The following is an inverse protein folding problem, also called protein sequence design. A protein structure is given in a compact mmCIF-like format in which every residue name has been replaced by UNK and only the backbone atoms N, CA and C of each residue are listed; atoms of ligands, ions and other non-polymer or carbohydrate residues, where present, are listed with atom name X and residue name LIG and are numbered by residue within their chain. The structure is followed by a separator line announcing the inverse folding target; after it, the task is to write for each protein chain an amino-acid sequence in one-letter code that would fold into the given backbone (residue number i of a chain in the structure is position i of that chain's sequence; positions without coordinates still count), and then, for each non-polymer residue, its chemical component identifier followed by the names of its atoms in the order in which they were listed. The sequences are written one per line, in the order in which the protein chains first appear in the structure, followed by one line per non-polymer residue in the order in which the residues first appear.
data_IF_917549904910
#
_entry.id   IF_917549904910
#
_cell.length_a   1.000
_cell.length_b   1.000
_cell.length_c   1.000
_cell.angle_alpha   90.00
_cell.angle_beta   90.00
_cell.angle_gamma   90.00
#
_symmetry.space_group_name_H-M   'P 1'
#
loop_
_entity.id
_entity.type
_entity.pdbx_description
1 polymer ?
#
# COMPACT_ATOMS: atom_id res chain seq x y z
N UNK A 1 -38.82 30.03 -4.93
CA UNK A 1 -38.56 28.84 -4.75
C UNK A 1 -38.80 27.65 -6.13
N UNK A 2 -38.06 27.94 -7.50
CA UNK A 2 -38.34 27.33 -8.49
C UNK A 2 -38.13 26.04 -8.08
N UNK A 3 -39.29 25.37 -9.13
CA UNK A 3 -39.16 23.95 -9.32
C UNK A 3 -37.74 23.31 -9.11
N UNK A 4 -36.55 23.30 -9.45
CA UNK A 4 -35.32 23.12 -9.71
C UNK A 4 -35.01 23.21 -8.61
N UNK A 5 -35.41 23.85 -7.87
CA UNK A 5 -34.35 24.19 -6.21
C UNK A 5 -35.36 23.15 -5.20
N UNK A 6 -36.72 23.55 -5.82
CA UNK A 6 -37.15 22.07 -4.71
C UNK A 6 -37.04 20.79 -5.05
N UNK A 7 -36.44 20.23 -6.85
CA UNK A 7 -36.14 19.14 -6.69
C UNK A 7 -34.84 18.81 -6.09
N UNK A 8 -34.08 19.78 -6.49
CA UNK A 8 -32.43 19.88 -5.37
C UNK A 8 -32.41 19.48 -4.09
N UNK A 9 -33.60 20.29 -3.52
CA UNK A 9 -33.87 19.70 -2.10
C UNK A 9 -33.87 18.50 -1.82
N UNK A 10 -35.30 17.93 -2.64
CA UNK A 10 -35.55 16.84 -2.43
C UNK A 10 -34.85 15.73 -2.68
N UNK A 11 -33.89 15.76 -3.54
CA UNK A 11 -32.92 14.78 -4.19
C UNK A 11 -31.44 14.71 -3.29
N UNK A 12 -31.12 15.92 -2.16
CA UNK A 12 -30.49 15.90 -1.69
C UNK A 12 -30.75 15.61 0.10
N UNK A 13 -32.08 15.53 0.39
CA UNK A 13 -32.47 14.68 1.24
C UNK A 13 -32.50 13.33 1.16
N UNK A 14 -32.36 12.33 -0.13
CA UNK A 14 -32.60 11.23 -0.24
C UNK A 14 -31.06 10.62 -0.59
N UNK A 15 -30.02 11.58 -0.70
CA UNK A 15 -28.48 10.79 -0.93
C UNK A 15 -28.27 10.42 0.41
N UNK A 16 -27.50 9.55 0.72
CA UNK A 16 -26.62 8.84 1.62
C UNK A 16 -26.28 10.03 3.12
N UNK A 17 -26.97 9.53 4.27
CA UNK A 17 -26.03 10.44 5.42
C UNK A 17 -25.06 10.88 5.42
N UNK A 18 -24.19 9.47 5.10
CA UNK A 18 -22.33 9.93 5.15
C UNK A 18 -21.98 11.06 4.15
N UNK A 19 -23.24 11.09 3.07
CA UNK A 19 -22.83 12.60 1.76
C UNK A 19 -23.65 13.65 2.46
N UNK A 20 -24.88 13.86 3.25
CA UNK A 20 -25.66 14.56 3.57
C UNK A 20 -24.46 15.65 4.59
N UNK A 21 -24.09 14.75 5.94
CA UNK A 21 -22.87 15.11 7.08
C UNK A 21 -21.73 15.56 6.60
N UNK A 22 -21.43 15.70 5.06
CA UNK A 22 -20.24 16.19 4.88
C UNK A 22 -19.99 17.75 5.51
N UNK A 23 -18.60 17.70 6.18
CA UNK A 23 -18.34 19.31 6.46
C UNK A 23 -17.91 20.10 5.45
N UNK A 24 -18.74 21.43 5.76
CA UNK A 24 -18.50 22.41 4.50
C UNK A 24 -17.62 23.50 4.94
N UNK A 25 -17.22 23.63 5.89
CA UNK A 25 -15.97 24.45 6.66
C UNK A 25 -14.70 23.69 7.08
N UNK A 26 -13.86 23.90 7.63
CA UNK A 26 -12.20 23.25 8.17
C UNK A 26 -13.06 22.89 9.81
N UNK A 27 -14.15 24.20 10.09
CA UNK A 27 -14.21 23.83 11.26
C UNK A 27 -15.46 22.66 11.52
N UNK A 28 -15.83 22.19 10.90
CA UNK A 28 -17.22 21.36 11.06
C UNK A 28 -16.23 19.79 10.80
N UNK A 29 -14.42 20.10 10.54
CA UNK A 29 -14.27 18.91 10.15
C UNK A 29 -13.87 17.88 11.87
N UNK A 30 -14.18 17.26 11.82
CA UNK A 30 -13.97 16.31 13.14
C UNK A 30 -12.74 15.74 12.85
N UNK A 31 -11.75 15.13 13.64
CA UNK A 31 -10.98 14.30 13.82
C UNK A 31 -9.47 15.02 13.12
N UNK A 32 -8.27 14.25 12.77
CA UNK A 32 -7.15 15.17 12.00
C UNK A 32 -6.62 16.25 12.46
N UNK A 33 -7.00 16.67 13.53
CA UNK A 33 -5.94 17.47 14.47
C UNK A 33 -4.77 17.95 14.05
N UNK A 34 -3.80 17.12 13.96
CA UNK A 34 -2.78 16.84 13.64
C UNK A 34 -1.88 17.47 12.22
N UNK A 35 -3.46 17.55 11.28
CA UNK A 35 -3.07 18.13 9.58
C UNK A 35 -4.02 19.30 9.65
N UNK A 36 -5.15 19.53 10.38
CA UNK A 36 -5.53 20.50 9.89
C UNK A 36 -6.13 21.44 11.47
N UNK A 37 -5.12 21.44 12.04
CA UNK A 37 -5.46 22.33 13.79
C UNK A 37 -4.93 23.73 13.48
N UNK A 38 -5.62 24.60 14.18
CA UNK A 38 -4.87 25.82 13.92
C UNK A 38 -3.98 26.09 13.17
N UNK A 39 -3.06 26.14 14.04
CA UNK A 39 -1.61 25.73 13.71
C UNK A 39 -0.80 25.24 13.13
N UNK A 40 -1.47 24.37 12.27
CA UNK A 40 -0.65 23.50 11.04
C UNK A 40 -0.47 24.21 9.76
N UNK A 41 0.48 23.53 9.01
CA UNK A 41 0.65 23.92 7.60
C UNK A 41 -0.28 24.24 6.55
N UNK A 42 -0.77 23.23 6.37
CA UNK A 42 -1.98 23.14 5.55
C UNK A 42 -3.54 23.82 6.07
N UNK A 43 -3.57 23.91 7.32
CA UNK A 43 -4.55 25.21 7.85
C UNK A 43 -4.33 26.57 7.62
N UNK A 44 -2.91 26.78 7.51
CA UNK A 44 -2.53 28.37 7.28
C UNK A 44 -2.26 28.26 5.36
N UNK A 45 -1.95 27.54 5.08
CA UNK A 45 -1.68 27.08 3.47
C UNK A 45 -3.34 27.37 3.10
N UNK A 46 -4.32 27.04 3.64
CA UNK A 46 -6.08 26.50 3.00
C UNK A 46 -6.26 28.45 3.22
N UNK A 47 -6.02 28.75 4.59
CA UNK A 47 -6.13 30.29 5.00
C UNK A 47 -5.62 31.24 4.33
N UNK A 48 -4.31 31.09 3.79
CA UNK A 48 -4.16 31.95 2.89
C UNK A 48 -4.31 31.99 1.28
N UNK A 49 -4.79 30.96 0.94
CA UNK A 49 -5.12 31.08 -0.58
C UNK A 49 -3.51 30.34 -1.10
N UNK A 50 -2.84 29.79 -0.63
CA UNK A 50 -1.59 29.79 -0.96
C UNK A 50 -1.42 27.94 -0.84
N UNK A 51 -2.41 26.81 -1.51
CA UNK A 51 -2.35 25.55 -1.54
C UNK A 51 -1.21 25.17 -2.43
N UNK A 52 -0.27 24.14 -2.28
CA UNK A 52 0.80 23.60 -3.11
C UNK A 52 -0.33 22.04 -3.43
N UNK A 53 0.05 21.50 -4.45
CA UNK A 53 -0.36 20.01 -4.61
C UNK A 53 0.09 19.07 -3.55
N UNK A 54 -0.81 18.43 -2.98
CA UNK A 54 -0.62 17.35 -2.45
C UNK A 54 -1.62 16.10 -2.47
N UNK A 55 -0.93 15.39 -1.27
CA UNK A 55 -1.25 13.84 -1.32
C UNK A 55 -1.61 13.29 0.00
N UNK A 56 -3.45 13.61 0.13
CA UNK A 56 -3.84 12.33 1.04
C UNK A 56 -4.05 11.12 1.04
N UNK A 57 -3.28 10.56 2.28
CA UNK A 57 -3.08 8.91 2.23
C UNK A 57 -3.75 8.28 3.20
N UNK A 58 -4.58 7.18 3.72
CA UNK A 58 -4.83 6.95 4.91
C UNK A 58 -6.20 6.09 4.63
N UNK A 59 -6.35 5.49 5.81
CA UNK A 59 -7.27 4.35 5.85
C UNK A 59 -9.18 4.69 5.14
N UNK A 60 -9.88 4.22 4.37
CA UNK A 60 -11.06 4.53 4.08
C UNK A 60 -11.89 5.23 5.36
N UNK A 61 -12.88 5.88 4.64
CA UNK A 61 -13.81 6.94 5.99
C UNK A 61 -13.13 7.47 6.88
N UNK A 62 -11.56 8.05 6.48
CA UNK A 62 -11.29 9.34 7.37
C UNK A 62 -11.37 10.34 7.00
N UNK A 63 -12.02 10.72 5.95
CA UNK A 63 -12.51 12.08 5.06
C UNK A 63 -11.12 12.37 4.32
N UNK A 64 -10.67 11.49 3.78
CA UNK A 64 -9.94 11.96 1.80
C UNK A 64 -10.58 13.23 1.37
N UNK A 65 -11.66 12.61 0.78
CA UNK A 65 -12.32 13.55 -0.21
C UNK A 65 -13.04 14.17 0.55
N UNK A 66 -13.32 14.15 1.79
CA UNK A 66 -14.54 15.67 2.50
C UNK A 66 -13.01 16.46 2.75
N UNK A 67 -11.98 16.20 3.32
CA UNK A 67 -10.84 17.61 3.17
C UNK A 67 -10.66 17.94 1.89
N UNK A 68 -10.57 16.89 1.14
CA UNK A 68 -10.39 18.25 -0.80
C UNK A 68 -11.73 19.10 -0.79
N UNK A 69 -12.93 18.34 -0.67
CA UNK A 69 -13.93 19.36 -0.81
C UNK A 69 -13.76 20.42 0.17
N UNK A 70 -13.60 20.78 1.35
CA UNK A 70 -13.61 21.72 2.44
C UNK A 70 -12.59 22.65 2.10
N UNK A 71 -11.18 22.00 1.57
CA UNK A 71 -10.07 22.84 0.87
C UNK A 71 -10.55 23.58 -0.15
N UNK A 72 -11.44 23.00 -1.20
CA UNK A 72 -12.00 23.73 -2.35
C UNK A 72 -13.36 24.95 -2.13
N UNK A 73 -13.58 24.32 -0.92
CA UNK A 73 -14.65 25.73 -0.67
C UNK A 73 -14.20 26.79 -0.14
N UNK A 74 -13.06 26.78 0.54
CA UNK A 74 -11.85 27.68 1.54
C UNK A 74 -11.12 28.66 0.48
N UNK A 75 -11.10 27.91 -0.80
CA UNK A 75 -10.35 28.48 -1.60
C UNK A 75 -11.26 29.56 -3.02
N UNK A 76 -10.42 30.23 -3.23
CA UNK A 76 -10.98 30.88 -4.67
C UNK A 76 -10.45 30.31 -6.04
N UNK A 77 -10.35 28.88 -5.75
CA UNK A 77 -10.44 27.54 -6.67
C UNK A 77 -11.26 27.36 -7.40
N UNK A 78 -11.23 26.96 -8.74
CA UNK A 78 -12.58 25.78 -9.44
C UNK A 78 -11.91 24.65 -8.82
N UNK A 79 -13.11 23.63 -8.37
CA UNK A 79 -13.18 22.29 -7.80
C UNK A 79 -14.08 21.24 -9.37
N UNK A 80 -12.52 20.39 -9.32
CA UNK A 80 -13.13 19.44 -10.31
C UNK A 80 -12.54 18.12 -9.78
N UNK A 81 -13.40 16.91 -9.64
CA UNK A 81 -13.49 15.84 -9.47
C UNK A 81 -12.98 14.79 -10.40
N UNK A 82 -12.19 14.35 -10.13
CA UNK A 82 -11.67 12.32 -10.78
C UNK A 82 -12.17 11.72 -9.97
N UNK A 83 -12.49 10.52 -10.42
CA UNK A 83 -12.50 9.02 -10.05
C UNK A 83 -11.58 7.94 -10.72
N UNK A 84 -10.14 8.07 -10.12
CA UNK A 84 -9.13 7.25 -11.00
C UNK A 84 -9.23 5.63 -11.56
N UNK A 85 -10.94 5.13 -11.33
CA UNK A 85 -10.96 3.75 -11.24
C UNK A 85 -12.01 4.04 -12.63
N UNK A 86 -12.36 4.91 -13.27
CA UNK A 86 -13.10 5.28 -14.19
C UNK A 86 -12.63 6.27 -15.30
N UNK A 87 -12.25 6.70 -14.57
CA UNK A 87 -11.65 8.44 -15.69
C UNK A 87 -10.34 7.65 -16.66
N UNK A 88 -10.53 8.42 -17.71
CA UNK A 88 -10.15 7.97 -18.72
C UNK A 88 -8.74 9.15 -19.48
N UNK A 89 -8.22 8.90 -20.41
CA UNK A 89 -7.41 10.03 -20.76
C UNK A 89 -8.03 11.36 -21.18
N UNK A 90 -8.95 11.23 -21.92
CA UNK A 90 -9.97 12.12 -22.04
C UNK A 90 -10.25 13.09 -21.24
N UNK A 91 -10.73 12.31 -20.19
CA UNK A 91 -11.69 13.27 -19.10
C UNK A 91 -10.17 13.83 -18.66
N UNK A 92 -9.39 13.27 -18.27
CA UNK A 92 -7.91 14.44 -17.83
C UNK A 92 -7.84 15.51 -18.86
N UNK A 93 -7.58 15.43 -20.32
CA UNK A 93 -7.71 16.15 -20.83
C UNK A 93 -8.78 17.45 -21.09
N UNK A 94 -9.98 17.08 -20.77
CA UNK A 94 -11.02 17.91 -21.14
C UNK A 94 -10.43 19.15 -19.50
N UNK A 95 -10.42 18.33 -18.68
CA UNK A 95 -10.05 18.90 -16.99
C UNK A 95 -9.04 20.27 -17.44
N UNK A 96 -7.78 19.59 -18.21
CA UNK A 96 -6.56 20.47 -18.51
C UNK A 96 -7.18 21.74 -19.22
N UNK A 97 -7.79 21.47 -20.61
CA UNK A 97 -8.67 22.60 -21.06
C UNK A 97 -9.20 23.68 -20.32
N UNK A 98 -10.11 23.33 -19.67
CA UNK A 98 -11.02 24.00 -19.04
C UNK A 98 -10.27 24.50 -17.88
N UNK A 99 -9.34 24.36 -17.30
CA UNK A 99 -8.08 24.81 -16.17
C UNK A 99 -7.25 25.58 -16.74
N UNK A 100 -7.05 25.74 -18.35
CA UNK A 100 -6.04 26.85 -19.16
C UNK A 100 -7.27 27.85 -19.43
N UNK A 101 -8.59 27.44 -19.70
CA UNK A 101 -8.94 28.58 -20.39
C UNK A 101 -9.63 29.69 -18.75
N UNK A 102 -9.98 28.92 -17.89
CA UNK A 102 -10.14 29.28 -16.95
C UNK A 102 -8.88 30.33 -16.32
N UNK A 103 -7.99 29.77 -16.25
CA UNK A 103 -6.40 30.58 -15.98
C UNK A 103 -6.34 31.89 -16.80
N UNK A 104 -6.12 30.79 -18.28
CA UNK A 104 -6.41 32.39 -18.99
C UNK A 104 -7.25 33.41 -19.01
N UNK A 105 -8.51 33.39 -18.69
CA UNK A 105 -9.63 34.38 -19.21
C UNK A 105 -9.91 34.68 -17.70
N UNK A 106 -9.96 34.25 -16.60
CA UNK A 106 -10.06 35.04 -15.62
C UNK A 106 -9.32 35.17 -14.16
N UNK A 107 -7.96 34.22 -14.56
CA UNK A 107 -6.78 34.42 -13.49
C UNK A 107 -7.16 33.59 -12.45
N UNK A 108 -8.08 32.44 -12.77
CA UNK A 108 -8.73 31.39 -11.41
C UNK A 108 -7.81 29.89 -11.62
N UNK A 109 -7.60 29.60 -10.28
CA UNK A 109 -6.53 28.28 -10.45
C UNK A 109 -7.39 27.33 -10.53
N UNK A 110 -7.17 26.59 -10.82
CA UNK A 110 -8.04 24.80 -10.84
C UNK A 110 -7.53 23.86 -9.94
N UNK A 111 -8.38 23.47 -8.83
CA UNK A 111 -7.64 22.19 -7.95
C UNK A 111 -8.41 21.14 -8.54
N UNK A 112 -7.65 20.15 -8.85
CA UNK A 112 -7.84 18.91 -9.47
C UNK A 112 -7.77 17.78 -8.56
N UNK A 113 -8.83 17.12 -8.00
CA UNK A 113 -9.10 16.08 -7.21
C UNK A 113 -9.29 14.46 -7.70
N UNK A 114 -8.58 13.84 -7.52
CA UNK A 114 -8.13 12.49 -7.93
C UNK A 114 -7.85 11.69 -7.30
N UNK A 115 -9.52 11.16 -6.43
CA UNK A 115 -9.76 9.65 -5.62
C UNK A 115 -9.37 8.70 -6.56
N UNK A 116 -8.57 7.86 -5.53
CA UNK A 116 -7.69 6.24 -5.81
C UNK A 116 -6.74 6.82 -7.06
N UNK A 117 -5.82 7.91 -6.73
CA UNK A 117 -4.65 8.23 -7.46
C UNK A 117 -3.46 7.07 -8.13
N UNK A 118 -3.54 5.97 -6.96
CA UNK A 118 -3.18 4.54 -7.46
C UNK A 118 -3.25 3.98 -8.34
N UNK A 119 -4.70 4.52 -8.91
CA UNK A 119 -5.63 3.34 -10.12
C UNK A 119 -5.11 4.19 -11.25
N UNK A 120 -4.52 5.33 -11.52
CA UNK A 120 -3.91 5.62 -12.73
C UNK A 120 -2.48 5.21 -13.01
N UNK A 121 -2.48 4.49 -14.02
CA UNK A 121 -0.92 4.35 -14.90
C UNK A 121 0.21 4.90 -14.76
N UNK A 122 1.07 4.81 -14.87
CA UNK A 122 2.36 5.69 -15.27
C UNK A 122 2.10 6.88 -15.93
N UNK A 123 1.70 6.35 -16.94
CA UNK A 123 1.31 7.22 -18.11
C UNK A 123 0.73 8.44 -17.74
N UNK A 124 -0.69 8.02 -17.55
CA UNK A 124 -1.55 8.88 -17.13
C UNK A 124 -1.26 9.71 -15.50
N UNK A 125 -0.34 9.65 -15.05
CA UNK A 125 0.43 10.03 -14.07
C UNK A 125 1.54 10.74 -14.44
N UNK A 126 2.17 10.57 -15.33
CA UNK A 126 3.40 11.38 -15.77
C UNK A 126 2.23 12.88 -16.60
N UNK A 127 1.22 12.49 -17.90
CA UNK A 127 0.37 13.72 -18.27
C UNK A 127 0.10 14.87 -16.96
N UNK A 128 0.01 14.36 -16.23
CA UNK A 128 -0.58 15.19 -15.08
C UNK A 128 1.04 16.12 -15.00
N UNK A 129 2.13 16.06 -14.74
CA UNK A 129 3.02 17.09 -14.66
C UNK A 129 3.32 18.01 -14.92
N UNK A 130 3.41 18.46 -16.53
CA UNK A 130 3.39 19.95 -16.76
C UNK A 130 2.32 20.77 -16.30
N UNK A 131 1.41 19.95 -15.92
CA UNK A 131 0.19 21.31 -15.16
C UNK A 131 0.03 21.68 -13.86
N UNK A 132 0.99 20.63 -13.16
CA UNK A 132 1.43 20.56 -12.00
C UNK A 132 2.69 21.14 -11.64
N UNK A 133 3.46 21.62 -12.21
CA UNK A 133 4.45 22.17 -12.65
C UNK A 133 4.59 23.67 -12.74
N UNK A 134 3.72 23.79 -13.83
CA UNK A 134 3.20 25.03 -13.83
C UNK A 134 2.50 25.71 -13.28
N UNK A 135 1.48 25.10 -12.34
CA UNK A 135 0.76 25.92 -11.91
C UNK A 135 -0.67 25.73 -12.14
N UNK A 136 -1.67 25.49 -13.46
CA UNK A 136 -2.34 25.27 -14.01
C UNK A 136 -3.64 24.19 -13.31
N UNK A 137 -2.98 23.24 -12.20
CA UNK A 137 -3.79 22.20 -11.38
C UNK A 137 -3.07 22.60 -10.50
N UNK A 138 -4.04 22.43 -9.62
CA UNK A 138 -3.14 22.23 -7.92
C UNK A 138 -4.12 21.15 -7.93
N UNK A 139 -2.72 20.03 -7.82
CA UNK A 139 -3.73 18.46 -7.73
C UNK A 139 -3.71 18.21 -6.60
N UNK A 140 -5.19 17.45 -5.82
CA UNK A 140 -5.07 17.17 -4.45
C UNK A 140 -5.19 15.34 -4.92
N UNK A 141 -3.91 14.43 -4.12
CA UNK A 141 -4.54 13.13 -5.04
C UNK A 141 -5.04 12.32 -3.46
N UNK A 142 -6.26 11.49 -3.28
CA UNK A 142 -6.46 10.91 -2.50
C UNK A 142 -5.70 9.54 -2.95
N UNK A 143 -5.49 8.69 -1.86
CA UNK A 143 -5.33 7.29 -2.04
C UNK A 143 -5.55 6.29 -0.50
N UNK A 144 -5.91 4.81 -0.70
CA UNK A 144 -5.67 4.60 0.81
C UNK A 144 -4.32 3.40 0.61
N UNK A 145 -3.24 3.25 -0.58
CA UNK A 145 -2.45 2.72 -0.33
C UNK A 145 -1.12 3.84 -0.03
N UNK A 146 -0.20 3.19 0.32
CA UNK A 146 1.14 3.94 0.32
C UNK A 146 1.82 4.68 -0.98
N UNK A 147 1.84 6.06 -0.74
CA UNK A 147 1.75 6.97 -2.13
C UNK A 147 3.44 6.64 -2.35
N UNK A 148 4.19 6.74 -1.70
CA UNK A 148 5.70 6.50 -2.40
C UNK A 148 6.26 5.01 -2.74
N UNK A 149 5.23 4.06 -3.05
CA UNK A 149 4.89 3.06 -3.65
C UNK A 149 4.04 3.42 -5.12
N UNK A 150 2.82 3.66 -4.70
CA UNK A 150 2.08 3.54 -6.49
C UNK A 150 1.80 5.43 -6.97
N UNK A 151 2.27 5.60 -6.39
CA UNK A 151 2.28 7.49 -6.69
C UNK A 151 3.54 7.22 -7.53
N UNK A 152 4.18 8.10 -8.81
CA UNK A 152 4.76 8.73 -9.47
C UNK A 152 6.13 9.29 -8.78
N UNK A 153 7.22 8.70 -8.34
CA UNK A 153 8.16 10.00 -7.89
C UNK A 153 8.07 10.90 -8.15
N UNK A 154 7.95 11.61 -9.57
CA UNK A 154 7.69 12.79 -10.15
C UNK A 154 6.46 13.86 -9.25
N UNK A 155 5.37 13.25 -9.47
CA UNK A 155 4.22 13.67 -8.66
C UNK A 155 4.20 14.04 -7.02
N UNK A 156 5.02 12.69 -6.45
CA UNK A 156 5.81 12.97 -5.45
C UNK A 156 6.75 14.34 -5.02
N UNK A 157 6.99 14.36 -5.55
CA UNK A 157 8.67 15.39 -5.14
C UNK A 157 7.58 16.75 -5.64
N UNK A 158 6.83 16.93 -6.15
CA UNK A 158 6.08 17.83 -6.53
C UNK A 158 4.60 18.23 -5.19
N UNK A 159 4.44 17.41 -4.09
CA UNK A 159 3.72 17.28 -3.52
C UNK A 159 3.74 17.28 -2.17
N UNK A 160 2.92 17.86 -1.11
CA UNK A 160 3.06 17.31 -0.02
C UNK A 160 2.05 16.39 0.80
N UNK A 161 2.78 15.60 1.57
CA UNK A 161 2.06 14.07 1.80
C UNK A 161 1.12 14.22 3.07
N UNK A 162 0.17 14.11 3.06
CA UNK A 162 -0.84 13.93 4.65
C UNK A 162 -1.38 12.51 4.59
N UNK A 163 -0.80 12.26 5.96
CA UNK A 163 -1.67 10.68 6.44
C UNK A 163 -2.62 11.38 7.36
N UNK A 164 -3.73 10.54 6.65
CA UNK A 164 -5.01 10.68 7.73
C UNK A 164 -4.74 9.68 8.36
N UNK A 165 -5.50 9.57 9.70
CA UNK A 165 -5.21 8.77 10.91
C UNK A 165 -6.93 8.08 10.53
N UNK A 166 -7.51 6.77 10.90
CA UNK A 166 -8.64 6.58 11.77
C UNK A 166 -9.08 7.34 12.97
N UNK A 167 -10.13 7.92 12.68
CA UNK A 167 -10.80 8.56 13.82
C UNK A 167 -11.01 8.14 14.80
N UNK A 168 -10.86 8.47 16.09
CA UNK A 168 -11.03 8.33 17.32
C UNK A 168 -12.14 8.06 18.10
N UNK A 169 -12.85 7.30 18.75
CA UNK A 169 -14.12 6.66 18.99
C UNK A 169 -14.76 8.02 19.46
N UNK A 170 -14.07 9.13 20.26
CA UNK A 170 -14.59 10.50 20.78
C UNK A 170 -15.10 10.79 19.15
N UNK A 171 -14.15 11.15 18.33
CA UNK A 171 -14.95 11.57 16.95
C UNK A 171 -15.75 10.90 16.24
N UNK A 172 -16.08 9.73 16.14
CA UNK A 172 -17.16 9.21 15.87
C UNK A 172 -18.47 9.39 16.30
N UNK A 173 -18.22 9.31 17.75
CA UNK A 173 -19.33 9.83 18.78
C UNK A 173 -20.18 10.75 18.37
N UNK A 174 -19.24 12.32 18.27
CA UNK A 174 -19.41 13.71 17.77
C UNK A 174 -19.88 13.62 16.49
N UNK A 175 -19.48 12.58 15.31
CA UNK A 175 -20.00 12.62 14.23
C UNK A 175 -21.59 11.97 14.19
N UNK A 176 -21.58 10.87 15.27
CA UNK A 176 -23.06 10.53 15.02
C UNK A 176 -24.24 11.21 16.05
N UNK A 177 -23.88 11.93 17.12
CA UNK A 177 -24.41 12.71 17.53
C UNK A 177 -25.08 13.86 16.89
N UNK A 178 -24.28 14.86 16.24
CA UNK A 178 -24.35 15.61 15.10
C UNK A 178 -25.20 14.69 13.93
N UNK A 179 -25.16 13.91 13.76
CA UNK A 179 -26.26 13.16 12.51
C UNK A 179 -27.31 12.85 13.23
N UNK A 180 -27.98 12.48 13.86
CA UNK A 180 -29.12 12.63 15.14
C UNK A 180 -29.04 13.59 15.31
N UNK A 181 -28.82 14.51 15.54
CA UNK A 181 -29.68 15.89 16.26
C UNK A 181 -29.91 17.07 14.98
N UNK A 182 -29.13 16.82 13.72
CA UNK A 182 -29.23 17.95 12.83
C UNK A 182 -30.13 17.73 11.95
N UNK A 183 -31.21 18.54 11.90
CA UNK A 183 -32.71 18.51 11.31
C UNK A 183 -32.87 18.77 9.64
N UNK A 184 -31.71 19.31 9.25
CA UNK A 184 -31.20 19.65 7.70
C UNK A 184 -30.72 18.79 6.76
N UNK A 185 -29.82 18.32 7.73
CA UNK A 185 -28.38 17.34 7.02
C UNK A 185 -28.89 16.22 7.95
N UNK A 186 -28.93 15.95 8.52
CA UNK A 186 -28.82 14.81 9.52
C UNK A 186 -30.56 14.19 9.91
N UNK A 187 -30.68 13.32 10.76
CA UNK A 187 -31.94 12.70 11.08
C UNK A 187 -32.79 13.21 12.01
N UNK A 188 -32.34 14.48 12.52
CA UNK A 188 -33.07 15.68 13.73
C UNK A 188 -34.61 15.51 13.42
N UNK A 189 -35.04 15.60 11.95
CA UNK A 189 -36.29 15.50 11.46
C UNK A 189 -37.57 14.29 11.54
N UNK A 190 -36.61 13.16 11.90
CA UNK A 190 -36.98 11.41 12.64
C UNK A 190 -37.19 11.46 13.94
N UNK A 191 -37.17 12.65 14.59
CA UNK A 191 -37.47 12.84 16.33
C UNK A 191 -36.41 11.39 16.80
N UNK A 192 -35.46 10.98 16.63
CA UNK A 192 -34.32 9.75 17.22
C UNK A 192 -34.12 10.16 18.52
N UNK A 193 -34.06 9.18 18.99
CA UNK A 193 -32.59 9.50 21.05
C UNK A 193 -31.86 8.17 20.35
N UNK A 194 -31.04 8.46 20.49
CA UNK A 194 -29.44 7.72 20.86
C UNK A 194 -29.61 7.34 22.37
N UNK A 195 -29.37 5.99 22.92
CA UNK A 195 -29.25 5.37 24.03
C UNK A 195 -27.24 5.77 23.97
N UNK A 196 -26.77 5.67 25.06
CA UNK A 196 -25.56 6.09 25.59
C UNK A 196 -24.42 4.67 24.96
N UNK A 197 -25.08 3.28 25.11
CA UNK A 197 -24.80 2.40 25.25
C UNK A 197 -24.56 2.08 23.91
N UNK A 198 -26.01 2.34 23.04
CA UNK A 198 -25.76 2.32 21.34
C UNK A 198 -24.78 3.25 20.41
N UNK A 199 -24.88 4.77 20.71
CA UNK A 199 -23.79 5.28 20.58
C UNK A 199 -21.90 4.61 21.08
N UNK A 200 -22.10 4.08 22.30
CA UNK A 200 -20.79 3.59 22.30
C UNK A 200 -20.58 2.53 21.59
N UNK A 201 -21.60 1.54 21.51
CA UNK A 201 -21.53 0.59 20.50
C UNK A 201 -20.71 0.99 19.42
N UNK A 202 -22.02 1.75 18.25
CA UNK A 202 -21.76 1.91 17.10
C UNK A 202 -20.47 2.71 16.81
N UNK A 203 -19.53 3.63 18.04
CA UNK A 203 -18.43 3.74 17.88
C UNK A 203 -17.58 2.87 17.74
N UNK A 204 -17.26 1.86 18.39
CA UNK A 204 -16.39 0.87 18.35
C UNK A 204 -16.79 0.31 16.81
N UNK A 205 -17.75 -0.35 16.94
CA UNK A 205 -18.31 -1.00 15.75
C UNK A 205 -17.43 0.15 14.01
N UNK A 206 -17.53 1.14 14.35
CA UNK A 206 -17.33 1.95 13.80
C UNK A 206 -15.52 1.53 12.90
N UNK A 207 -14.78 1.45 14.36
CA UNK A 207 -13.45 1.33 13.60
C UNK A 207 -12.77 2.51 12.80
N UNK A 208 -12.89 3.45 13.50
CA UNK A 208 -12.61 5.19 12.20
C UNK A 208 -12.99 5.41 11.51
N UNK A 209 -14.19 4.63 10.99
CA UNK A 209 -14.79 4.92 9.67
C UNK A 209 -16.23 5.46 9.66
N UNK A 210 -15.36 7.07 9.83
CA UNK A 210 -17.04 7.61 9.86
C UNK A 210 -17.89 7.35 8.80
N UNK A 211 -17.92 6.94 7.31
CA UNK A 211 -19.02 6.34 6.84
C UNK A 211 -19.73 4.73 7.26
N UNK A 212 -18.87 4.46 7.60
CA UNK A 212 -19.64 3.07 8.66
C UNK A 212 -20.69 3.40 9.44
N UNK A 213 -19.98 3.97 10.22
CA UNK A 213 -20.59 5.01 11.42
C UNK A 213 -22.17 5.52 11.14
N UNK A 214 -22.21 6.49 10.09
CA UNK A 214 -23.03 7.41 9.67
C UNK A 214 -24.17 6.48 8.65
N UNK A 215 -23.51 5.25 7.91
CA UNK A 215 -24.83 4.22 7.54
C UNK A 215 -24.92 3.63 8.30
N UNK A 216 -24.74 3.30 9.84
CA UNK A 216 -25.27 2.26 10.90
C UNK A 216 -26.40 2.92 11.40
N UNK A 217 -26.19 4.28 11.27
CA UNK A 217 -27.29 5.34 12.73
C UNK A 217 -28.06 5.52 11.46
N UNK A 218 -27.84 5.81 9.95
CA UNK A 218 -29.18 5.98 8.97
C UNK A 218 -29.74 4.87 8.82
N UNK A 219 -29.49 3.61 8.77
CA UNK A 219 -30.03 2.17 8.61
C UNK A 219 -31.16 2.51 10.28
N UNK A 220 -30.11 2.58 11.25
CA UNK A 220 -31.23 2.22 12.27
C UNK A 220 -32.18 3.26 12.95
N UNK A 221 -32.01 4.25 11.80
CA UNK A 221 -33.37 5.42 12.33
C UNK A 221 -34.38 5.20 10.90
N UNK A 222 -33.93 4.71 10.34
CA UNK A 222 -35.32 4.45 8.73
C UNK A 222 -35.73 3.09 9.34
N UNK A 223 -35.06 2.49 10.09
CA UNK A 223 -35.70 0.52 10.15
C UNK A 223 -36.59 0.18 11.55
N UNK A 224 -36.18 1.24 12.60
CA UNK A 224 -37.04 1.20 13.47
C UNK A 224 -37.97 2.19 13.92
N UNK A 225 -39.24 1.09 14.10
CA UNK A 225 -40.83 1.80 14.78
C UNK A 225 -40.79 2.84 15.57
N UNK A 226 -41.58 3.78 15.58
CA UNK A 226 -41.69 5.00 17.05
C UNK A 226 -42.31 3.90 17.75
N UNK A 227 -41.91 4.29 19.02
CA UNK A 227 -42.57 4.27 19.94
C UNK A 227 -44.11 4.94 20.42
N UNK A 228 -44.36 4.37 21.40
CA UNK A 228 -45.56 5.37 21.94
C UNK A 228 -45.60 6.48 22.44
N UNK A 229 -44.52 7.50 22.48
CA UNK A 229 -44.31 8.49 22.68
C UNK A 229 -44.14 9.34 21.50
N UNK A 230 -44.10 8.74 20.42
CA UNK A 230 -44.06 9.29 18.99
C UNK A 230 -42.29 9.35 18.76
N UNK A 231 -41.40 8.58 19.07
CA UNK A 231 -39.69 9.29 19.28
C UNK A 231 -39.56 7.44 19.02
N UNK A 232 -38.29 7.73 18.16
CA UNK A 232 -37.59 6.53 17.47
C UNK A 232 -36.56 6.25 18.34
N UNK A 233 -36.48 5.31 19.37
CA UNK A 233 -35.51 4.63 20.23
C UNK A 233 -34.46 3.73 19.77
N UNK A 234 -33.38 4.62 19.46
CA UNK A 234 -32.28 3.59 18.89
C UNK A 234 -31.56 2.90 20.21
N UNK A 235 -31.79 1.66 20.70
CA UNK A 235 -31.35 0.71 21.57
C UNK A 235 -29.58 -0.18 21.61
N UNK A 236 -29.49 -0.58 22.04
CA UNK A 236 -28.06 -0.90 21.81
C UNK A 236 -28.41 -2.70 21.21
N UNK A 237 -29.41 -2.95 21.37
CA UNK A 237 -30.02 -4.56 20.65
C UNK A 237 -30.29 -3.85 18.80
N UNK A 238 -31.10 -2.51 18.64
CA UNK A 238 -31.45 -1.99 17.22
C UNK A 238 -30.08 -1.86 16.70
N UNK A 239 -29.11 -1.11 17.50
CA UNK A 239 -27.55 -1.02 16.83
C UNK A 239 -26.83 -1.94 16.80
N UNK A 240 -27.04 -3.03 17.41
CA UNK A 240 -26.21 -4.26 17.00
C UNK A 240 -27.23 -4.87 15.61
N UNK A 241 -28.14 -5.32 15.57
CA UNK A 241 -28.75 -5.66 14.46
C UNK A 241 -28.45 -4.84 13.28
N UNK A 242 -27.97 -3.55 13.17
CA UNK A 242 -28.04 -2.51 12.04
C UNK A 242 -26.74 -2.74 11.19
N UNK A 243 -25.87 -2.99 12.60
CA UNK A 243 -24.65 -3.14 11.78
C UNK A 243 -24.18 -4.71 11.99
N UNK A 244 -24.88 -5.36 10.81
CA UNK A 244 -24.60 -6.67 9.79
C UNK A 244 -23.28 -6.72 10.61
N UNK A 245 -23.31 -7.98 11.41
CA UNK A 245 -21.66 -8.86 11.92
C UNK A 245 -20.94 -8.25 10.93
N UNK A 246 -19.96 -7.52 11.20
CA UNK A 246 -18.95 -7.16 10.54
C UNK A 246 -18.26 -8.26 10.55
N UNK A 247 -18.05 -8.97 9.30
CA UNK A 247 -16.40 -9.57 8.52
C UNK A 247 -15.21 -8.47 9.42
N UNK A 248 -15.07 -8.99 9.88
CA UNK A 248 -13.58 -8.14 10.65
C UNK A 248 -13.00 -7.77 9.34
N UNK A 249 -13.34 -6.55 9.57
CA UNK A 249 -12.01 -5.59 8.14
C UNK A 249 -11.05 -5.27 8.67
N UNK A 250 -10.55 -6.28 8.36
CA UNK A 250 -8.88 -6.08 8.21
C UNK A 250 -8.92 -4.77 7.21
N UNK A 251 -8.22 -3.48 7.30
CA UNK A 251 -8.32 -2.36 6.83
C UNK A 251 -7.12 -2.89 5.72
N UNK A 252 -7.58 -3.09 4.51
CA UNK A 252 -6.78 -4.08 3.46
C UNK A 252 -5.07 -2.53 3.08
N UNK A 253 -5.98 -1.13 3.82
CA UNK A 253 -4.58 0.05 3.54
C UNK A 253 -4.11 0.59 4.48
N UNK A 254 -4.91 0.18 6.01
CA UNK A 254 -4.52 0.74 7.50
C UNK A 254 -3.05 -0.25 7.89
N UNK A 255 -2.52 0.64 9.08
CA UNK A 255 -1.16 0.42 9.37
C UNK A 255 -1.05 -0.89 10.12
N UNK A 256 -2.71 -1.41 10.30
CA UNK A 256 -2.75 -3.16 10.81
C UNK A 256 -2.67 -4.31 10.19
N UNK A 257 -2.73 -3.64 8.42
CA UNK A 257 -2.77 -4.48 7.12
C UNK A 257 -1.11 -4.82 7.12
N UNK A 258 0.07 -3.69 7.43
CA UNK A 258 1.15 -3.56 6.89
C UNK A 258 1.63 -4.51 8.24
N UNK A 259 0.84 -4.28 9.58
CA UNK A 259 2.06 -4.81 11.00
C UNK A 259 1.44 -6.33 10.67
N UNK A 260 0.15 -6.64 10.00
CA UNK A 260 -0.24 -8.17 9.74
C UNK A 260 0.96 -8.85 9.03
N UNK A 261 1.00 -8.43 7.90
CA UNK A 261 1.52 -8.90 6.89
C UNK A 261 3.72 -9.17 7.65
N UNK A 262 3.81 -7.67 8.22
CA UNK A 262 5.17 -7.98 8.76
C UNK A 262 5.46 -8.89 10.27
N UNK A 263 4.35 -9.42 10.72
CA UNK A 263 4.15 -10.08 11.69
C UNK A 263 4.17 -11.29 11.13
N UNK A 264 3.24 -11.80 9.98
CA UNK A 264 3.52 -12.85 9.28
C UNK A 264 4.98 -13.11 9.22
N UNK A 265 5.41 -12.49 8.15
CA UNK A 265 6.56 -12.48 7.65
C UNK A 265 7.92 -12.96 8.64
N UNK A 266 7.82 -12.18 9.65
CA UNK A 266 8.55 -11.97 10.97
C UNK A 266 8.49 -13.48 11.73
N UNK A 267 7.26 -14.07 11.81
CA UNK A 267 7.00 -15.59 11.90
C UNK A 267 7.63 -16.49 11.39
N UNK A 268 7.42 -16.45 9.89
CA UNK A 268 8.19 -17.53 9.20
C UNK A 268 9.63 -17.59 9.05
N UNK A 269 10.44 -15.99 9.17
CA UNK A 269 11.23 -15.93 9.56
C UNK A 269 12.31 -16.25 11.34
N UNK A 270 11.36 -16.19 11.91
CA UNK A 270 12.09 -16.80 13.57
C UNK A 270 10.99 -18.01 13.69
N UNK A 271 11.50 -18.41 12.39
CA UNK A 271 10.79 -19.94 13.00
C UNK A 271 9.62 -20.40 13.74
N UNK A 272 8.67 -19.90 13.43
CA UNK A 272 7.26 -19.81 14.73
C UNK A 272 6.32 -20.58 13.51
N UNK A 273 5.49 -21.74 13.50
CA UNK A 273 4.86 -21.70 12.31
C UNK A 273 3.14 -21.52 12.88
N UNK A 274 3.40 -21.36 14.40
CA UNK A 274 2.09 -21.26 14.79
C UNK A 274 1.34 -20.11 14.67
N UNK A 275 2.25 -18.86 15.17
CA UNK A 275 2.36 -17.64 14.97
C UNK A 275 2.07 -17.03 13.14
N UNK A 276 2.90 -18.21 12.24
CA UNK A 276 2.32 -17.93 11.39
C UNK A 276 1.34 -18.24 10.63
N UNK A 277 0.47 -19.55 11.00
CA UNK A 277 -0.78 -19.83 10.52
C UNK A 277 -1.61 -18.75 11.22
N UNK A 278 -1.56 -18.58 12.56
CA UNK A 278 -2.17 -16.93 13.06
C UNK A 278 -2.29 -15.90 11.96
N UNK A 279 -1.34 -15.88 11.88
CA UNK A 279 -1.40 -14.63 10.91
C UNK A 279 -1.78 -14.54 9.41
N UNK A 280 -1.70 -15.67 8.96
CA UNK A 280 -2.41 -15.85 7.77
C UNK A 280 -4.14 -16.22 8.03
N UNK A 281 -4.39 -16.86 9.00
CA UNK A 281 -5.95 -16.60 9.06
C UNK A 281 -6.31 -15.74 9.76
N UNK A 282 -5.78 -14.29 10.13
CA UNK A 282 -6.07 -13.32 9.94
C UNK A 282 -5.94 -12.52 8.98
N UNK A 283 -5.20 -12.48 7.63
CA UNK A 283 -4.67 -12.17 6.27
C UNK A 283 -6.26 -12.65 5.78
N UNK A 284 -6.37 -14.11 5.38
CA UNK A 284 -7.29 -14.32 4.84
C UNK A 284 -9.07 -14.52 4.91
N UNK A 285 -9.22 -14.28 6.00
CA UNK A 285 -10.22 -13.80 7.26
C UNK A 285 -11.19 -11.90 6.99
N UNK A 286 -9.85 -10.92 6.84
CA UNK A 286 -9.75 -10.11 6.26
C UNK A 286 -10.27 -10.20 4.44
N UNK A 287 -9.77 -10.85 4.01
CA UNK A 287 -9.91 -10.87 2.57
C UNK A 287 -8.97 -10.61 1.67
N UNK A 288 -7.70 -10.86 2.38
CA UNK A 288 -6.31 -10.32 1.99
C UNK A 288 -6.35 -11.42 0.32
N UNK A 289 -5.81 -10.87 -0.64
CA UNK A 289 -5.35 -11.08 -1.63
C UNK A 289 -4.66 -12.31 -1.71
N UNK A 290 -4.88 -13.70 -1.81
CA UNK A 290 -4.20 -14.55 -2.04
C UNK A 290 -2.91 -14.82 -2.89
N UNK A 291 -3.23 -14.15 -3.73
CA UNK A 291 -1.49 -13.84 -4.88
C UNK A 291 -0.85 -12.98 -3.91
N UNK A 292 -1.39 -12.26 -3.30
CA UNK A 292 -0.43 -11.42 -2.20
C UNK A 292 0.47 -12.33 -1.13
N UNK A 293 -0.04 -12.96 -0.60
CA UNK A 293 -0.13 -13.32 0.37
C UNK A 293 1.29 -15.29 -0.38
N UNK A 294 0.88 -15.33 -0.99
CA UNK A 294 1.62 -16.28 -1.66
C UNK A 294 2.77 -15.31 -2.11
N UNK A 295 3.03 -14.47 -3.09
CA UNK A 295 4.32 -13.39 -3.02
C UNK A 295 5.45 -13.36 -1.99
N UNK A 296 4.78 -13.00 -0.49
CA UNK A 296 5.15 -12.81 0.56
C UNK A 296 6.10 -14.42 0.90
N UNK A 297 5.25 -15.22 1.33
CA UNK A 297 5.78 -16.88 1.02
C UNK A 297 7.13 -17.24 0.30
N UNK A 298 7.06 -16.51 -0.89
CA UNK A 298 7.80 -17.18 -1.83
C UNK A 298 9.49 -16.11 -1.74
N UNK A 299 8.87 -14.65 -1.20
CA UNK A 299 10.22 -14.06 -0.87
C UNK A 299 11.04 -13.91 0.63
N UNK A 300 9.92 -14.53 1.61
CA UNK A 300 10.62 -15.36 3.12
C UNK A 300 11.47 -16.43 2.56
N UNK A 301 10.79 -17.68 1.57
CA UNK A 301 11.93 -18.37 1.08
C UNK A 301 13.17 -18.09 0.74
N UNK A 302 13.00 -17.28 -0.61
CA UNK A 302 14.53 -16.90 -0.74
C UNK A 302 15.01 -16.03 -0.10
N UNK A 303 14.80 -15.08 1.03
CA UNK A 303 15.42 -14.46 1.55
C UNK A 303 15.70 -14.63 2.81
N UNK A 304 15.14 -15.77 3.69
CA UNK A 304 15.24 -15.85 4.93
C UNK A 304 15.82 -17.46 5.18
N UNK A 305 15.42 -17.84 3.92
CA UNK A 305 15.57 -19.52 3.70
C UNK A 305 16.78 -20.09 3.08
N UNK A 306 16.36 -19.30 1.88
CA UNK A 306 17.70 -19.46 0.78
C UNK A 306 18.36 -20.98 0.22
N UNK A 307 19.71 -20.98 0.40
CA UNK A 307 20.40 -22.09 0.17
C UNK A 307 20.07 -23.31 1.14
N UNK A 308 19.88 -22.82 2.69
CA UNK A 308 19.84 -23.84 3.70
C UNK A 308 18.61 -24.84 3.70
N UNK A 309 17.43 -24.34 2.78
CA UNK A 309 16.98 -24.90 2.43
C UNK A 309 16.05 -25.10 0.73
N UNK A 310 16.62 -25.72 -0.43
CA UNK A 310 16.38 -25.11 -1.78
C UNK A 310 14.48 -25.22 -1.92
N UNK A 311 14.81 -26.18 -1.28
CA UNK A 311 13.03 -27.14 -1.61
C UNK A 311 11.93 -25.86 -1.15
N UNK A 312 12.55 -24.85 0.15
CA UNK A 312 11.20 -24.25 0.15
C UNK A 312 10.72 -23.01 -0.97
N UNK A 313 11.70 -22.66 -1.80
CA UNK A 313 11.33 -21.78 -3.05
C UNK A 313 10.15 -22.71 -3.80
N UNK A 314 10.88 -24.18 -3.98
CA UNK A 314 9.80 -24.74 -4.82
C UNK A 314 8.62 -25.28 -4.16
N UNK A 315 8.81 -25.56 -2.77
CA UNK A 315 7.07 -25.48 -2.25
C UNK A 315 6.29 -24.02 -2.27
N UNK A 316 6.95 -22.87 -1.78
CA UNK A 316 6.34 -21.89 -2.10
C UNK A 316 5.83 -21.19 -3.50
N UNK A 317 6.69 -21.77 -4.78
CA UNK A 317 6.08 -21.51 -6.06
C UNK A 317 4.83 -22.50 -6.72
N UNK A 318 5.17 -23.79 -6.34
CA UNK A 318 3.96 -24.71 -6.29
C UNK A 318 2.66 -24.29 -5.93
N UNK A 319 2.83 -24.15 -4.14
CA UNK A 319 1.77 -23.24 -3.94
C UNK A 319 1.17 -22.26 -4.67
N UNK A 320 1.53 -20.93 -5.09
CA UNK A 320 1.25 -20.14 -5.93
C UNK A 320 0.85 -20.14 -7.07
N UNK A 321 1.30 -21.23 -8.05
CA UNK A 321 0.58 -22.34 -9.02
C UNK A 321 -0.52 -22.67 -8.69
N UNK A 322 -0.68 -23.53 -7.43
CA UNK A 322 -1.87 -24.01 -6.96
C UNK A 322 -3.00 -23.47 -6.76
N UNK A 323 -2.93 -22.44 -5.88
CA UNK A 323 -4.06 -21.11 -5.81
C UNK A 323 -4.86 -20.78 -6.86
N UNK A 324 -4.16 -20.30 -8.18
CA UNK A 324 -4.64 -19.67 -9.06
C UNK A 324 -5.69 -20.60 -9.82
N UNK A 325 -5.22 -21.74 -9.74
CA UNK A 325 -6.13 -22.96 -10.00
C UNK A 325 -7.62 -23.49 -9.51
N UNK A 326 -7.04 -23.62 -7.87
CA UNK A 326 -7.98 -24.22 -6.86
C UNK A 326 -8.87 -22.86 -6.68
N UNK A 327 -8.24 -21.37 -5.72
CA UNK A 327 -9.40 -20.83 -5.47
C UNK A 327 -9.53 -20.96 -4.37
N UNK A 328 -10.40 -19.80 -3.17
CA UNK A 328 -11.11 -20.07 -2.17
C UNK A 328 -12.54 -21.15 -1.83
N UNK A 329 -12.76 -21.39 -0.81
CA UNK A 329 -11.86 -21.65 0.06
C UNK A 329 -10.56 -22.59 0.54
N UNK A 330 -10.32 -23.82 -0.72
CA UNK A 330 -9.22 -24.89 -0.45
C UNK A 330 -7.91 -24.07 -0.80
N UNK A 331 -8.06 -22.97 -0.80
CA UNK A 331 -6.34 -21.95 -0.96
C UNK A 331 -5.45 -21.77 0.52
N UNK A 332 -6.47 -21.94 1.32
CA UNK A 332 -5.99 -21.51 2.87
C UNK A 332 -5.50 -22.71 3.14
N UNK A 333 -5.91 -24.13 2.70
CA UNK A 333 -4.88 -25.42 3.17
C UNK A 333 -3.36 -25.26 2.17
N UNK A 334 -3.72 -25.16 1.02
CA UNK A 334 -2.35 -24.55 0.22
C UNK A 334 -1.32 -23.52 0.66
N UNK A 335 -1.79 -21.87 1.25
CA UNK A 335 -1.43 -21.27 2.01
C UNK A 335 -0.60 -22.12 3.40
N UNK A 336 -1.86 -22.50 3.86
CA UNK A 336 -0.93 -22.67 5.03
C UNK A 336 0.06 -24.04 4.99
N UNK A 337 0.45 -24.66 4.13
CA UNK A 337 1.31 -25.57 3.74
C UNK A 337 2.63 -25.15 3.53
N UNK A 338 2.86 -23.87 2.69
CA UNK A 338 3.98 -23.69 2.15
C UNK A 338 4.41 -22.85 3.24
N UNK A 339 3.40 -22.21 4.33
CA UNK A 339 3.79 -21.24 5.17
C UNK A 339 4.73 -21.64 6.49
N UNK A 340 4.04 -23.24 6.56
CA UNK A 340 4.44 -24.13 7.65
C UNK A 340 5.53 -24.58 7.59
N UNK A 341 5.95 -25.32 5.98
CA UNK A 341 7.11 -25.29 5.32
C UNK A 341 8.34 -24.46 5.67
N UNK A 342 7.97 -22.94 4.76
CA UNK A 342 8.94 -22.35 4.84
C UNK A 342 9.28 -21.44 6.40
N UNK A 343 8.18 -21.64 7.65
CA UNK A 343 8.72 -21.54 8.86
C UNK A 343 9.24 -22.52 9.77
N UNK A 344 9.25 -23.82 8.96
CA UNK A 344 10.04 -24.65 9.89
C UNK A 344 10.94 -25.47 9.15
N UNK A 345 11.85 -24.74 7.95
CA UNK A 345 13.06 -25.04 7.26
C UNK A 345 14.00 -23.84 8.14
N UNK A 346 15.29 -24.83 7.90
CA UNK A 346 16.68 -24.04 8.29
C UNK A 346 16.40 -22.14 7.75
N UNK A 347 17.21 -21.62 8.11
CA UNK A 347 17.13 -20.46 8.18
C UNK A 347 18.85 -19.87 7.49
N UNK A 348 18.89 -19.36 6.55
CA UNK A 348 20.09 -18.43 6.07
C UNK A 348 19.54 -17.66 5.19
N UNK A 349 19.88 -16.19 5.09
CA UNK A 349 20.33 -15.17 3.88
C UNK A 349 21.10 -14.48 3.72
N UNK A 350 21.89 -15.69 3.75
CA UNK A 350 23.25 -15.63 2.86
C UNK A 350 23.39 -15.29 1.16
N UNK A 351 22.54 -15.42 0.69
CA UNK A 351 21.85 -15.53 -0.51
C UNK A 351 21.84 -13.73 -0.89
N UNK A 352 20.44 -13.56 0.17
CA UNK A 352 19.94 -12.33 -0.14
C UNK A 352 21.37 -11.10 0.07
N UNK A 353 22.26 -11.64 1.33
CA UNK A 353 23.14 -10.78 1.46
C UNK A 353 23.99 -10.40 0.37
N UNK A 354 24.64 -11.82 -0.37
CA UNK A 354 25.60 -11.08 -0.71
C UNK A 354 24.55 -10.58 -1.98
N UNK A 355 23.37 -10.48 -2.93
CA UNK A 355 23.25 -9.46 -4.09
C UNK A 355 23.69 -7.99 -3.58
N UNK A 356 22.87 -8.36 -1.82
CA UNK A 356 22.85 -6.68 -1.54
C UNK A 356 24.23 -6.20 -1.17
N UNK A 357 25.22 -7.15 -0.66
CA UNK A 357 26.56 -6.55 -0.86
C UNK A 357 27.23 -6.02 -1.95
N UNK A 358 26.53 -7.04 -2.97
CA UNK A 358 27.44 -6.39 -4.48
C UNK A 358 26.72 -5.45 -5.55
N UNK A 359 25.30 -5.28 -4.90
CA UNK A 359 24.58 -3.85 -5.41
C UNK A 359 25.56 -2.75 -4.67
N UNK A 360 25.47 -2.82 -3.15
CA UNK A 360 26.09 -1.96 -2.68
C UNK A 360 27.31 -1.70 -3.55
N UNK A 361 27.97 -2.44 -3.44
CA UNK A 361 29.48 -2.17 -4.32
C UNK A 361 29.79 -1.41 -5.20
N UNK A 362 29.02 -2.19 -6.22
CA UNK A 362 28.06 -1.67 -7.71
C UNK A 362 27.96 0.01 -8.16
N UNK A 363 27.26 0.04 -6.58
CA UNK A 363 26.72 1.62 -6.51
C UNK A 363 27.83 2.46 -6.06
N UNK A 364 28.74 1.93 -5.53
CA UNK A 364 29.36 3.32 -4.53
C UNK A 364 30.82 3.08 -5.08
N UNK A 365 31.19 2.27 -5.89
CA UNK A 365 32.76 2.12 -6.60
C UNK A 365 32.64 2.36 -7.94
N UNK A 366 33.34 2.85 -8.58
CA UNK A 366 33.88 2.81 -10.10
C UNK A 366 33.97 1.04 -10.54
N UNK A 367 33.40 0.70 -11.34
CA UNK A 367 33.18 -0.69 -12.01
C UNK A 367 34.54 -0.94 -12.79
N UNK A 368 35.35 -1.80 -12.34
CA UNK A 368 36.38 -2.68 -13.15
C UNK A 368 36.17 -2.84 -14.27
N UNK A 369 37.58 -3.20 -15.46
CA UNK A 369 36.88 -3.43 -16.54
C UNK A 369 36.81 -5.38 -15.76
N UNK A 370 35.99 -6.11 -17.02
CA UNK A 370 36.06 -7.57 -16.87
C UNK A 370 37.77 -8.18 -16.97
N UNK A 371 37.76 -9.30 -16.28
CA UNK A 371 39.13 -9.71 -16.87
C UNK A 371 39.10 -10.37 -18.73
N UNK A 372 40.66 -10.23 -19.14
CA UNK A 372 40.78 -10.24 -20.81
C UNK A 372 40.17 -11.57 -20.53
N UNK A 373 40.23 -12.59 -20.15
CA UNK A 373 40.71 -14.26 -20.09
C UNK A 373 39.38 -14.65 -20.11
N UNK A 374 38.27 -13.62 -19.12
CA UNK A 374 36.51 -13.70 -19.08
C UNK A 374 36.07 -13.06 -20.53
N UNK A 375 36.47 -12.09 -21.09
CA UNK A 375 35.63 -11.56 -21.90
C UNK A 375 35.20 -12.52 -23.15
N UNK A 376 34.34 -12.29 -23.92
CA UNK A 376 33.69 -13.03 -24.94
C UNK A 376 34.61 -13.19 -26.61
N UNK A 377 34.74 -14.07 -26.78
CA UNK A 377 35.37 -14.76 -28.32
C UNK A 377 35.03 -14.92 -29.05
N UNK A 378 33.63 -14.42 -28.97
CA UNK A 378 32.18 -14.46 -30.22
C UNK A 378 32.63 -14.05 -30.97
N UNK A 379 33.66 -12.78 -31.31
CA UNK A 379 33.49 -11.86 -33.02
C UNK A 379 34.66 -12.06 -33.52
N UNK A 380 34.64 -11.60 -34.67
CA UNK A 380 35.85 -12.10 -35.55
C UNK A 380 37.12 -11.67 -35.25
N UNK A 381 37.23 -10.75 -34.26
CA UNK A 381 38.27 -9.60 -33.65
C UNK A 381 38.73 -9.82 -32.29
N UNK A 382 38.19 -10.63 -31.34
CA UNK A 382 38.42 -10.84 -29.72
C UNK A 382 39.88 -11.46 -29.48
N UNK A 383 40.39 -12.41 -30.61
CA UNK A 383 41.48 -12.75 -30.24
C UNK A 383 42.99 -11.32 -30.77
N UNK A 384 42.68 -10.23 -31.67
CA UNK A 384 43.31 -9.39 -31.67
C UNK A 384 43.38 -8.43 -30.23
N UNK A 385 42.20 -8.44 -29.67
CA UNK A 385 42.23 -7.81 -28.45
C UNK A 385 42.49 -8.38 -27.21
N UNK A 386 43.11 -9.38 -27.52
CA UNK A 386 43.78 -10.69 -26.19
C UNK A 386 42.32 -11.09 -25.28
N UNK A 387 41.38 -10.90 -25.94
CA UNK A 387 40.25 -11.73 -25.32
C UNK A 387 39.97 -12.81 -25.44
N UNK A 388 39.92 -13.32 -23.90
CA UNK A 388 39.89 -15.07 -23.66
C UNK A 388 40.94 -15.43 -23.08
N UNK A 389 42.31 -14.77 -23.79
CA UNK A 389 43.43 -15.21 -23.53
C UNK A 389 43.68 -15.63 -22.12
N UNK A 390 44.66 -16.97 -21.80
CA UNK A 390 44.77 -17.64 -20.60
C UNK A 390 43.27 -18.37 -19.84
N UNK A 391 42.64 -17.99 -20.39
CA UNK A 391 40.86 -19.06 -19.76
C UNK A 391 41.49 -20.26 -19.98
N UNK A 392 40.79 -21.11 -18.64
CA UNK A 392 41.13 -22.30 -18.21
C UNK A 392 39.76 -22.45 -17.84
N UNK A 393 39.04 -23.83 -19.24
CA UNK A 393 38.03 -24.17 -19.48
C UNK A 393 38.08 -25.69 -17.94
N UNK A 394 36.90 -25.06 -16.86
CA UNK A 394 36.90 -25.88 -15.82
C UNK A 394 36.44 -27.39 -15.98
N UNK A 395 35.87 -27.58 -17.27
CA UNK A 395 35.48 -28.86 -17.46
C UNK A 395 36.61 -29.98 -17.78
N UNK A 396 37.76 -29.39 -18.03
CA UNK A 396 39.09 -30.26 -18.32
C UNK A 396 39.98 -30.31 -17.03
N UNK A 397 39.46 -29.88 -15.97
CA UNK A 397 40.10 -30.43 -14.74
C UNK A 397 39.17 -31.31 -13.89
N UNK A 398 39.98 -31.84 -13.30
CA UNK A 398 39.67 -32.86 -12.16
C UNK A 398 38.45 -32.25 -11.11
N UNK A 399 37.79 -32.70 -11.07
CA UNK A 399 35.89 -32.24 -10.40
C UNK A 399 35.78 -31.55 -11.22
N UNK A 400 35.63 -30.73 -12.34
CA UNK A 400 35.41 -29.71 -12.95
C UNK A 400 35.53 -28.54 -12.03
N UNK A 401 36.95 -28.39 -11.67
CA UNK A 401 37.17 -27.36 -11.30
C UNK A 401 38.53 -26.94 -11.09
N UNK A 402 39.27 -25.59 -11.47
CA UNK A 402 40.33 -24.81 -11.84
C UNK A 402 40.46 -23.53 -11.08
N UNK A 403 41.47 -23.38 -10.22
CA UNK A 403 41.45 -22.23 -9.47
C UNK A 403 41.88 -21.03 -10.75
N UNK A 404 41.12 -19.83 -10.35
CA UNK A 404 41.34 -18.97 -11.32
C UNK A 404 41.19 -17.51 -10.92
N UNK A 405 41.30 -16.55 -11.56
CA UNK A 405 40.69 -15.24 -11.42
C UNK A 405 39.26 -15.06 -11.98
N UNK A 406 38.35 -15.16 -11.18
CA UNK A 406 36.63 -14.47 -12.02
C UNK A 406 36.49 -13.31 -11.80
N UNK A 407 37.00 -12.30 -10.13
CA UNK A 407 36.78 -11.15 -9.62
C UNK A 407 37.43 -10.08 -10.89
N UNK A 408 37.65 -8.61 -11.02
CA UNK A 408 38.75 -7.89 -11.78
C UNK A 408 39.57 -8.08 -10.95
N UNK A 409 40.75 -7.33 -11.04
CA UNK A 409 42.18 -7.64 -10.57
C UNK A 409 41.74 -7.34 -9.06
N UNK A 410 41.42 -5.38 -9.33
CA UNK A 410 41.12 -4.83 -7.85
C UNK A 410 39.56 -4.92 -6.88
N UNK A 411 39.52 -6.71 -7.34
CA UNK A 411 38.53 -6.92 -6.59
C UNK A 411 39.00 -8.65 -5.75
N UNK A 412 40.47 -8.73 -6.11
CA UNK A 412 40.59 -10.38 -5.89
C UNK A 412 40.11 -11.00 -4.37
N UNK A 413 40.13 -9.87 -3.70
CA UNK A 413 39.65 -10.43 -2.03
C UNK A 413 38.54 -10.40 -1.90
N UNK A 414 37.65 -9.88 -2.06
CA UNK A 414 36.15 -9.65 -2.12
C UNK A 414 35.18 -11.39 -2.26
N UNK A 415 34.58 -10.81 -1.26
CA UNK A 415 33.95 -12.47 -0.79
C UNK A 415 32.32 -11.59 -0.61
N UNK A 416 31.17 -12.06 -1.35
CA UNK A 416 29.87 -11.54 -1.30
C UNK A 416 29.29 -12.59 -0.57
N UNK A 417 29.62 -14.01 -1.35
CA UNK A 417 28.50 -14.65 -0.96
C UNK A 417 29.46 -15.51 0.99
N UNK A 418 28.93 -15.74 1.47
CA UNK A 418 29.37 -16.53 2.90
C UNK A 418 28.21 -17.74 2.96
N UNK A 419 28.44 -18.51 2.30
CA UNK A 419 26.99 -19.52 3.51
C UNK A 419 26.99 -19.72 4.65
N UNK A 420 26.40 -20.34 4.84
CA UNK A 420 25.91 -20.29 7.21
C UNK A 420 26.59 -22.29 6.83
N UNK A 421 26.45 -22.38 8.41
CA UNK A 421 26.13 -23.61 8.61
C UNK A 421 24.86 -24.17 8.84
N UNK A 422 23.78 -23.94 8.48
CA UNK A 422 22.70 -23.94 8.54
C UNK A 422 22.05 -24.91 7.46
N UNK A 423 21.32 -26.27 7.78
CA UNK A 423 20.81 -27.49 6.41
C UNK A 423 22.02 -27.51 5.33
N UNK A 424 21.25 -27.43 4.19
CA UNK A 424 22.16 -27.60 2.88
C UNK A 424 22.74 -27.08 2.96
N UNK A 425 23.30 -25.36 3.22
CA UNK A 425 25.18 -24.92 2.74
C UNK A 425 25.67 -25.48 3.72
N UNK A 426 25.52 -26.00 5.04
CA UNK A 426 26.67 -27.30 5.70
C UNK A 426 27.15 -27.87 4.10
N UNK A 427 26.24 -28.60 3.06
CA UNK A 427 27.33 -29.29 2.55
C UNK A 427 27.52 -27.87 1.05
N UNK A 428 27.50 -26.99 0.64
CA UNK A 428 27.87 -26.44 0.52
C UNK A 428 29.06 -25.78 0.51
N UNK A 429 28.96 -25.57 2.01
CA UNK A 429 30.79 -25.10 2.36
C UNK A 429 31.16 -26.15 2.27
N UNK A 430 31.14 -27.50 2.49
CA UNK A 430 32.27 -28.70 2.49
C UNK A 430 32.37 -28.97 1.47
N UNK A 431 31.74 -28.97 0.41
CA UNK A 431 32.14 -29.10 -1.39
C UNK A 431 32.98 -27.80 -1.61
N UNK A 432 32.62 -26.67 -1.60
CA UNK A 432 33.61 -25.67 -1.79
C UNK A 432 34.83 -25.44 -1.05
N UNK A 433 35.30 -26.46 0.31
CA UNK A 433 36.21 -26.39 0.32
C UNK A 433 37.19 -27.31 0.39
N UNK A 434 36.45 -28.24 0.08
CA UNK A 434 37.13 -29.68 -0.78
C UNK A 434 38.11 -29.87 -2.01
N UNK A 435 37.35 -28.49 -3.42
CA UNK A 435 37.18 -28.30 -4.19
C UNK A 435 38.61 -27.09 -4.46
N UNK A 436 38.63 -26.35 -3.59
CA UNK A 436 39.85 -25.42 -2.95
C UNK A 436 40.97 -26.27 -2.55
N UNK A 437 40.86 -26.84 -1.41
CA UNK A 437 42.25 -27.97 -1.44
C UNK A 437 43.12 -28.47 -2.28
N UNK A 438 42.09 -29.48 -3.26
CA UNK A 438 42.32 -30.51 -3.80
C UNK A 438 43.14 -29.41 -5.29
N UNK A 439 42.86 -28.63 -5.83
CA UNK A 439 43.13 -27.60 -6.55
C UNK A 439 44.53 -26.93 -5.68
N UNK A 440 44.89 -26.74 -4.89
CA UNK A 440 45.95 -26.33 -4.15
C UNK A 440 46.93 -27.18 -4.22
N UNK A 441 46.79 -28.54 -3.81
CA UNK A 441 47.76 -29.76 -3.86
C UNK A 441 48.23 -30.03 -5.78
N UNK A 442 47.52 -29.88 -6.24
CA UNK A 442 47.31 -29.93 -8.12
C UNK A 442 48.77 -29.15 -8.08
N UNK A 443 48.63 -27.62 -7.74
CA UNK A 443 49.22 -26.26 -7.87
C UNK A 443 50.80 -26.40 -7.21
N UNK A 444 50.98 -27.53 -5.81
CA UNK A 444 52.16 -27.91 -5.48
C UNK A 444 53.17 -28.90 -6.11
N UNK A 445 52.71 -29.52 -6.74
CA UNK A 445 52.54 -30.74 -7.57
C UNK A 445 53.30 -30.48 -8.68
#
# INVERSE_FOLDING_TARGET
MDLFDYMRETQQKESPLASRMRPKTLDEVVGQKHIIGKNTMLYRAIKADKLSSVIFYGPPGTGKTTLAMVIANTTSSEFTQLNATVAGKKDMEDVVKRAKDLQGMYGRRTILFIDEIHRFNKGQQDYLLPFVEDGTIILIGATTENPYFEVNPALISRSIIFELHNLEKEDIKELIARAVSDPVRGMGSYHAMLDDDAAEFLSDAANGDARAALNGIELAVLTTDRSDDGMIHITLDTAQECIQKRAVRYDKSGDNHYDTISAFIKSMRGSDPDAAVYYLARMLYAGEDIRFIARRIMICASEDVGNADPQALVVAVAASQAIERIGMPEAQIILSHAATYVACAPKSNAAYMAISEAMNYVQNHKTPPVPSHLQDTHYKSAGKLGHGDGYKYAHDYKNHYVKQQYLPDTMENEHFYRPSENGYERTIVQHLTKLRAEAEDETNK
#
